data_IF_384215983956
#
_entry.id   IF_384215983956
#
_cell.length_a   1.000
_cell.length_b   1.000
_cell.length_c   1.000
_cell.angle_alpha   90.00
_cell.angle_beta   90.00
_cell.angle_gamma   90.00
#
_symmetry.space_group_name_H-M   'P 1'
#
loop_
_entity.id
_entity.type
_entity.pdbx_description
1 polymer ?
#
# COMPACT_ATOMS: atom_id res chain seq x y z
N UNK A 1 14.43 -7.68 -1.16
CA UNK A 1 15.12 -7.80 0.72
C UNK A 1 13.78 -7.67 1.70
N UNK A 2 13.79 -8.93 3.04
CA UNK A 2 12.73 -8.33 4.24
C UNK A 2 12.85 -7.28 4.53
N UNK A 3 12.17 -6.30 4.94
CA UNK A 3 12.41 -5.65 5.67
C UNK A 3 12.24 -5.89 7.16
N UNK A 4 11.65 -6.81 7.64
CA UNK A 4 11.80 -7.78 9.07
C UNK A 4 13.59 -7.71 9.55
N UNK A 5 13.93 -8.83 8.76
CA UNK A 5 14.90 -9.33 8.89
C UNK A 5 16.36 -9.25 8.15
N UNK A 6 16.39 -8.42 6.98
CA UNK A 6 17.43 -7.63 6.21
C UNK A 6 17.98 -9.20 5.04
N UNK A 7 17.09 -10.64 4.91
CA UNK A 7 17.71 -11.32 4.51
C UNK A 7 16.80 -11.37 2.93
N UNK A 8 17.26 -11.60 2.11
CA UNK A 8 17.17 -12.16 0.40
C UNK A 8 15.82 -12.59 0.23
N UNK A 9 14.97 -12.34 -0.29
CA UNK A 9 13.85 -13.16 -0.36
C UNK A 9 14.17 -13.92 -1.83
N UNK A 10 13.06 -15.08 -2.01
CA UNK A 10 13.37 -16.05 -3.36
C UNK A 10 12.05 -16.11 -3.55
N UNK A 11 11.84 -16.43 -5.07
CA UNK A 11 10.88 -16.82 -5.84
C UNK A 11 9.89 -18.18 -5.51
N UNK A 12 8.84 -18.81 -5.30
CA UNK A 12 8.17 -19.68 -4.80
C UNK A 12 7.21 -19.83 -6.14
N UNK A 13 6.44 -20.78 -7.10
CA UNK A 13 6.14 -21.18 -8.04
C UNK A 13 4.95 -22.25 -7.64
N UNK A 14 4.30 -22.28 -6.36
CA UNK A 14 3.84 -23.56 -6.69
C UNK A 14 2.45 -22.92 -6.96
N UNK A 15 1.71 -22.33 -6.39
CA UNK A 15 0.10 -22.15 -6.59
C UNK A 15 0.16 -20.90 -7.43
N UNK A 16 0.63 -19.72 -6.87
CA UNK A 16 0.91 -18.55 -7.47
C UNK A 16 2.42 -17.71 -7.18
N UNK A 17 2.58 -17.37 -7.78
CA UNK A 17 4.35 -16.57 -7.79
C UNK A 17 4.30 -15.68 -6.32
N UNK A 18 4.98 -16.50 -5.25
CA UNK A 18 4.99 -15.95 -4.20
C UNK A 18 6.76 -15.49 -3.84
N UNK A 19 7.11 -14.05 -3.27
CA UNK A 19 8.36 -13.65 -3.11
C UNK A 19 8.38 -14.32 -0.99
N UNK A 20 9.36 -15.25 -0.76
CA UNK A 20 9.24 -15.79 0.85
C UNK A 20 10.85 -15.37 0.99
N UNK A 21 10.60 -14.81 2.02
CA UNK A 21 11.60 -14.76 2.80
C UNK A 21 12.67 -16.04 3.29
N UNK A 22 14.16 -16.03 2.82
CA UNK A 22 14.91 -16.96 2.79
C UNK A 22 15.80 -17.20 4.27
N UNK A 23 15.24 -16.56 5.30
CA UNK A 23 16.37 -16.41 6.84
C UNK A 23 15.67 -18.06 6.98
N UNK A 24 14.41 -18.64 6.49
CA UNK A 24 13.91 -19.88 7.30
C UNK A 24 15.08 -20.84 6.91
N UNK A 25 15.82 -20.68 5.17
CA UNK A 25 16.60 -22.19 4.44
C UNK A 25 17.68 -21.78 5.16
N UNK A 26 18.27 -20.59 5.44
CA UNK A 26 19.65 -20.10 5.56
C UNK A 26 19.94 -20.69 7.28
N UNK A 27 18.99 -20.56 8.44
CA UNK A 27 18.95 -20.78 9.64
C UNK A 27 17.96 -21.72 10.53
N UNK A 28 17.39 -22.74 9.53
CA UNK A 28 17.06 -24.16 10.19
C UNK A 28 15.74 -22.93 10.89
N UNK A 29 14.89 -22.42 10.34
CA UNK A 29 13.78 -21.35 12.15
C UNK A 29 12.84 -22.38 11.24
N UNK A 30 11.53 -22.78 11.94
CA UNK A 30 10.71 -23.54 11.73
C UNK A 30 9.28 -22.43 10.89
N UNK A 31 9.46 -20.86 11.09
CA UNK A 31 8.71 -20.30 10.56
C UNK A 31 9.03 -19.64 9.20
N UNK A 32 8.11 -19.23 8.42
CA UNK A 32 9.09 -18.27 7.26
C UNK A 32 8.63 -16.53 7.51
N UNK A 33 10.05 -15.75 7.72
CA UNK A 33 9.51 -14.36 8.49
C UNK A 33 8.73 -13.85 7.67
N UNK A 34 8.78 -14.18 6.39
CA UNK A 34 8.11 -13.25 5.26
C UNK A 34 7.27 -14.17 4.26
N UNK A 35 5.74 -13.89 3.81
CA UNK A 35 5.15 -14.34 2.14
C UNK A 35 4.45 -13.45 1.75
N UNK A 36 5.15 -12.86 0.48
CA UNK A 36 4.33 -11.86 -0.17
C UNK A 36 4.00 -12.39 -1.60
N UNK A 37 2.45 -11.68 -1.99
CA UNK A 37 2.07 -11.95 -3.37
C UNK A 37 3.27 -11.39 -4.32
N UNK A 38 3.42 -12.00 -5.45
CA UNK A 38 4.36 -11.65 -6.11
C UNK A 38 4.19 -10.59 -7.46
N UNK A 39 2.94 -11.10 -7.64
CA UNK A 39 2.15 -10.33 -8.73
C UNK A 39 1.98 -8.40 -7.80
N UNK A 40 1.29 -8.75 -6.54
CA UNK A 40 1.35 -7.34 -6.19
C UNK A 40 2.71 -6.69 -5.75
N UNK A 41 3.82 -7.42 -5.22
CA UNK A 41 4.81 -6.37 -5.32
C UNK A 41 5.15 -5.74 -7.05
N UNK A 42 5.38 -6.92 -8.01
CA UNK A 42 5.83 -6.34 -9.13
C UNK A 42 4.93 -5.16 -10.10
N UNK A 43 3.53 -5.29 -9.84
CA UNK A 43 2.91 -4.06 -10.61
C UNK A 43 2.90 -2.55 -10.03
N UNK A 44 3.43 -2.84 -8.50
CA UNK A 44 3.69 -1.74 -8.18
C UNK A 44 4.93 -1.04 -8.43
N UNK A 45 6.14 -2.15 -8.08
CA UNK A 45 7.82 -2.14 -8.73
C UNK A 45 7.80 -1.39 -9.79
N UNK A 46 6.76 -2.25 -10.94
CA UNK A 46 6.86 -1.97 -12.55
C UNK A 46 6.64 -0.45 -12.73
N UNK A 47 5.28 -0.14 -12.03
CA UNK A 47 4.52 1.10 -11.72
C UNK A 47 5.61 2.25 -11.60
N UNK A 48 6.08 2.40 -10.65
CA UNK A 48 7.47 2.89 -9.94
C UNK A 48 8.67 3.28 -10.80
N UNK A 49 9.33 2.04 -11.13
CA UNK A 49 10.51 2.45 -12.66
C UNK A 49 9.53 3.43 -13.53
N UNK A 50 8.08 2.95 -14.01
CA UNK A 50 8.11 3.88 -15.17
C UNK A 50 7.91 4.78 -14.55
N UNK A 51 7.28 5.52 -13.99
CA UNK A 51 7.54 6.84 -13.02
C UNK A 51 8.73 7.90 -13.06
N UNK A 52 9.68 6.56 -12.55
CA UNK A 52 11.03 7.24 -13.05
C UNK A 52 11.82 7.48 -13.85
N UNK A 53 11.31 7.20 -14.66
CA UNK A 53 11.54 6.68 -16.15
C UNK A 53 11.36 7.87 -17.41
N UNK A 54 9.97 8.73 -16.48
CA UNK A 54 8.83 9.62 -17.42
C UNK A 54 9.84 10.97 -18.04
N UNK A 55 9.46 10.92 -19.33
CA UNK A 55 9.90 12.20 -19.66
C UNK A 55 10.37 13.88 -18.59
N UNK A 56 9.27 14.19 -17.72
CA UNK A 56 9.50 14.89 -16.98
C UNK A 56 10.53 14.95 -16.04
N UNK A 57 10.64 13.70 -16.01
CA UNK A 57 12.29 13.84 -15.03
C UNK A 57 13.60 13.95 -15.97
N UNK A 58 13.59 14.32 -17.12
CA UNK A 58 14.50 13.83 -17.56
C UNK A 58 14.45 15.43 -18.24
N UNK A 59 13.01 16.54 -18.54
CA UNK A 59 13.26 18.10 -18.62
C UNK A 59 13.66 18.33 -17.00
N UNK A 60 13.00 18.04 -15.85
CA UNK A 60 13.84 18.70 -14.55
C UNK A 60 15.18 18.25 -14.31
N UNK A 61 15.83 17.11 -14.93
CA UNK A 61 17.25 16.98 -14.49
C UNK A 61 18.25 18.12 -15.96
N UNK A 62 17.41 18.23 -16.81
CA UNK A 62 17.94 19.54 -17.78
C UNK A 62 17.75 20.42 -16.72
N UNK A 63 16.49 21.31 -16.51
CA UNK A 63 16.84 21.86 -15.79
C UNK A 63 17.95 22.33 -14.32
N UNK A 64 18.22 21.49 -13.86
CA UNK A 64 19.48 21.24 -12.72
C UNK A 64 20.32 21.12 -13.39
N UNK A 65 20.82 20.63 -14.65
CA UNK A 65 21.99 20.52 -15.12
C UNK A 65 22.11 22.21 -15.95
N UNK A 66 21.14 22.76 -16.40
CA UNK A 66 21.48 24.21 -16.63
C UNK A 66 21.70 25.13 -15.73
N UNK A 67 21.36 25.40 -14.55
CA UNK A 67 21.46 26.10 -13.47
C UNK A 67 22.55 25.71 -13.08
N UNK A 68 23.10 24.24 -13.04
CA UNK A 68 24.65 24.12 -12.50
C UNK A 68 25.48 24.14 -13.22
N UNK A 69 25.66 24.27 -14.86
CA UNK A 69 26.21 25.10 -15.82
C UNK A 69 26.48 26.68 -15.24
N UNK A 70 25.59 27.39 -15.11
CA UNK A 70 25.33 28.60 -15.19
C UNK A 70 26.44 29.17 -14.11
N UNK A 71 25.78 28.54 -12.42
CA UNK A 71 26.93 28.74 -11.50
C UNK A 71 28.21 28.09 -11.85
N UNK A 72 28.27 27.36 -12.46
CA UNK A 72 30.21 26.61 -12.92
C UNK A 72 30.67 28.24 -13.46
N UNK A 73 29.90 28.59 -14.35
CA UNK A 73 30.35 29.91 -15.52
C UNK A 73 30.47 30.67 -14.50
N UNK A 74 29.99 31.23 -13.39
CA UNK A 74 29.95 32.16 -12.51
C UNK A 74 31.51 32.04 -11.95
N UNK A 75 31.23 30.72 -11.62
CA UNK A 75 32.62 30.51 -10.70
C UNK A 75 34.18 30.45 -11.53
N UNK A 76 33.78 29.83 -12.91
CA UNK A 76 34.92 29.83 -13.71
C UNK A 76 35.43 31.64 -13.58
N UNK A 77 34.25 32.58 -14.35
CA UNK A 77 34.45 34.04 -14.62
C UNK A 77 35.37 34.34 -13.25
N UNK A 78 34.95 33.95 -11.68
CA UNK A 78 35.76 34.34 -10.61
C UNK A 78 37.17 34.32 -10.16
N UNK A 79 37.45 33.01 -10.54
CA UNK A 79 38.86 32.61 -10.75
C UNK A 79 39.40 32.88 -12.12
N UNK A 80 39.17 33.62 -12.83
CA UNK A 80 39.64 34.29 -14.10
C UNK A 80 40.07 35.37 -13.81
N UNK A 81 39.12 36.25 -12.98
CA UNK A 81 39.24 37.73 -12.49
C UNK A 81 40.48 37.23 -11.25
N UNK A 82 40.42 36.28 -10.61
CA UNK A 82 41.49 36.24 -9.83
C UNK A 82 42.60 35.87 -9.86
N UNK A 83 42.95 35.14 -11.22
CA UNK A 83 44.20 35.06 -12.22
C UNK A 83 44.90 36.09 -12.50
N UNK A 84 43.68 37.18 -13.63
CA UNK A 84 44.26 38.20 -13.78
C UNK A 84 44.51 39.23 -12.87
N UNK A 85 44.16 39.72 -11.72
CA UNK A 85 44.47 39.92 -10.30
C UNK A 85 45.85 39.81 -10.21
N UNK A 86 45.99 39.06 -9.54
CA UNK A 86 47.51 37.91 -9.68
C UNK A 86 48.32 38.23 -10.21
N UNK A 87 47.67 38.02 -11.77
CA UNK A 87 48.86 38.83 -12.79
C UNK A 87 49.26 40.02 -13.15
N UNK A 88 48.83 41.22 -13.13
CA UNK A 88 48.59 42.43 -12.68
C UNK A 88 49.86 43.02 -11.39
N UNK A 89 49.31 42.34 -10.33
CA UNK A 89 50.05 42.41 -9.07
C UNK A 89 51.63 41.76 -9.53
N UNK A 90 51.83 40.51 -9.86
CA UNK A 90 53.39 40.32 -9.96
C UNK A 90 53.77 41.46 -11.30
N UNK A 91 53.33 41.93 -12.20
CA UNK A 91 53.83 42.79 -13.56
C UNK A 91 53.69 44.43 -13.05
N UNK A 92 53.05 44.52 -11.84
CA UNK A 92 53.48 45.72 -11.20
C UNK A 92 54.30 45.89 -10.26
N UNK A 93 54.26 44.92 -9.23
CA UNK A 93 55.35 44.47 -8.62
C UNK A 93 57.10 44.46 -9.13
N UNK A 94 56.90 43.72 -10.40
CA UNK A 94 57.91 43.74 -11.32
C UNK A 94 58.47 45.14 -11.81
N UNK A 95 57.84 46.07 -12.53
CA UNK A 95 57.95 47.48 -12.60
C UNK A 95 58.45 48.06 -11.71
N UNK A 96 58.06 47.96 -10.33
CA UNK A 96 58.26 49.26 -8.98
C UNK A 96 59.65 48.81 -8.85
N UNK A 97 59.94 47.30 -8.97
CA UNK A 97 61.48 46.85 -8.42
C UNK A 97 62.22 47.26 -9.71
N UNK A 98 62.15 46.99 -11.18
CA UNK A 98 63.21 47.79 -12.04
C UNK A 98 63.37 49.08 -12.25
N UNK A 99 62.43 50.18 -11.43
CA UNK A 99 62.64 51.02 -11.60
C UNK A 99 63.27 51.99 -10.05
N UNK A 100 63.53 51.10 -9.11
CA UNK A 100 64.61 51.63 -8.17
C UNK A 100 66.01 51.84 -8.08
N UNK A 101 66.67 52.74 -7.67
CA UNK A 101 67.93 53.05 -7.86
C UNK A 101 68.35 52.29 -6.84
N UNK A 102 69.41 51.41 -7.36
CA UNK A 102 70.36 50.20 -6.61
C UNK A 102 71.07 50.90 -5.10
N UNK A 103 71.43 52.23 -5.21
CA UNK A 103 71.63 52.73 -3.75
C UNK A 103 70.78 53.18 -2.63
N UNK A 104 69.66 52.88 -2.67
CA UNK A 104 68.36 52.42 -2.05
C UNK A 104 67.97 51.17 -1.41
N UNK A 105 69.28 50.52 -1.16
CA UNK A 105 69.62 49.27 -1.10
C UNK A 105 67.93 48.87 0.11
N UNK A 106 67.60 49.61 1.51
CA UNK A 106 66.65 49.32 1.96
C UNK A 106 65.52 49.12 1.26
N UNK A 107 65.53 50.04 0.81
CA UNK A 107 63.33 50.04 -0.58
C UNK A 107 64.04 48.89 -1.54
N UNK A 108 64.89 48.70 -2.41
CA UNK A 108 65.10 47.60 -3.16
C UNK A 108 64.81 46.10 -2.38
N UNK A 109 65.36 46.04 -1.56
CA UNK A 109 65.07 45.04 -0.73
C UNK A 109 64.01 44.53 -0.44
N UNK A 110 62.75 45.47 -0.24
CA UNK A 110 61.37 45.17 0.26
C UNK A 110 60.86 45.43 -1.11
N UNK A 111 61.48 45.71 -1.69
CA UNK A 111 60.08 45.91 -3.42
C UNK A 111 60.51 44.60 -4.37
N UNK A 112 61.70 43.78 -3.71
CA UNK A 112 62.39 42.17 -3.92
C UNK A 112 61.37 41.38 -3.63
N UNK A 113 61.14 41.52 -2.24
CA UNK A 113 60.15 40.88 -0.96
C UNK A 113 58.54 40.53 -1.92
N UNK A 114 58.02 42.40 -1.86
CA UNK A 114 56.50 42.55 -2.74
C UNK A 114 56.98 41.53 -3.76
N UNK A 115 57.39 41.25 -4.75
CA UNK A 115 58.13 40.94 -6.07
C UNK A 115 57.93 39.33 -5.75
N UNK A 116 58.59 38.74 -4.78
CA UNK A 116 58.91 37.29 -4.15
C UNK A 116 57.06 37.01 -3.73
N UNK A 117 56.78 37.88 -3.08
CA UNK A 117 55.78 37.34 -2.50
C UNK A 117 54.39 37.61 -3.55
N UNK A 118 54.40 38.19 -4.75
CA UNK A 118 53.32 38.73 -5.34
C UNK A 118 53.37 37.28 -6.42
N UNK A 119 54.41 36.63 -6.81
CA UNK A 119 54.77 35.57 -7.52
C UNK A 119 54.29 34.19 -6.76
N UNK A 120 54.85 34.33 -5.78
CA UNK A 120 54.45 32.99 -4.92
C UNK A 120 52.53 32.99 -5.02
N UNK A 121 51.86 34.04 -4.62
CA UNK A 121 50.60 34.01 -4.86
C UNK A 121 50.28 33.56 -6.25
N UNK A 122 50.61 33.94 -7.12
CA UNK A 122 50.39 33.82 -8.68
C UNK A 122 50.06 32.54 -8.55
N UNK A 123 51.33 31.45 -8.13
CA UNK A 123 51.77 30.46 -8.86
C UNK A 123 50.49 29.71 -7.81
N UNK A 124 50.44 30.28 -6.24
CA UNK A 124 48.82 29.60 -5.49
C UNK A 124 47.70 29.73 -6.14
N UNK A 125 47.54 30.89 -6.76
CA UNK A 125 46.09 30.73 -7.21
C UNK A 125 46.00 29.73 -8.97
N UNK A 126 47.04 29.96 -9.76
CA UNK A 126 47.28 28.78 -10.54
C UNK A 126 47.29 27.77 -10.50
N UNK A 127 47.55 26.85 -9.26
CA UNK A 127 47.35 25.74 -8.55
C UNK A 127 46.05 25.44 -8.18
N UNK A 128 45.53 26.74 -7.62
CA UNK A 128 43.97 26.41 -6.91
C UNK A 128 43.22 26.28 -8.64
N UNK A 129 42.98 27.30 -9.10
CA UNK A 129 42.75 27.34 -10.46
C UNK A 129 42.69 26.17 -11.14
N UNK A 130 43.81 25.51 -11.38
CA UNK A 130 44.20 23.82 -12.12
C UNK A 130 43.03 22.63 -11.03
N UNK A 131 43.55 23.00 -9.75
CA UNK A 131 42.59 21.90 -9.28
C UNK A 131 40.99 22.30 -9.25
N UNK A 132 40.80 23.40 -9.62
CA UNK A 132 39.36 24.06 -9.88
C UNK A 132 38.74 23.11 -10.89
N UNK A 133 39.17 23.21 -11.85
CA UNK A 133 39.06 22.68 -13.44
C UNK A 133 39.15 21.43 -13.68
N UNK A 134 39.94 20.60 -12.67
CA UNK A 134 39.69 19.36 -13.00
C UNK A 134 38.83 18.80 -11.84
N UNK A 135 37.76 19.16 -11.09
CA UNK A 135 37.34 19.00 -10.12
C UNK A 135 35.91 19.30 -10.70
N UNK A 136 35.77 20.21 -11.80
CA UNK A 136 34.27 20.73 -12.18
C UNK A 136 34.02 20.38 -13.99
N UNK A 137 34.55 18.97 -14.35
CA UNK A 137 34.34 18.54 -15.87
C UNK A 137 32.73 18.58 -15.75
N UNK A 138 32.19 19.25 -17.16
CA UNK A 138 31.16 19.41 -17.31
C UNK A 138 30.47 17.53 -17.22
N UNK A 139 29.18 17.32 -17.37
CA UNK A 139 28.71 16.00 -17.62
C UNK A 139 27.61 16.73 -18.69
N UNK A 140 27.91 16.61 -20.21
CA UNK A 140 26.82 16.82 -21.28
C UNK A 140 26.25 15.86 -21.04
N UNK A 141 25.08 15.89 -21.26
CA UNK A 141 24.05 15.07 -21.94
C UNK A 141 23.80 15.21 -23.33
N UNK A 142 24.40 14.20 -24.50
CA UNK A 142 23.70 15.06 -25.77
C UNK A 142 22.31 14.91 -26.35
N UNK A 143 22.07 15.84 -27.28
CA UNK A 143 20.51 15.71 -27.55
C UNK A 143 20.48 14.27 -28.00
N UNK A 144 21.29 13.76 -29.12
CA UNK A 144 20.20 12.37 -29.27
C UNK A 144 19.51 11.46 -29.04
N UNK A 145 21.33 11.29 -27.77
CA UNK A 145 20.55 10.55 -26.46
C UNK A 145 19.43 11.09 -25.78
N UNK A 146 19.01 11.66 -25.65
CA UNK A 146 18.16 12.52 -24.81
C UNK A 146 16.46 12.03 -25.82
N UNK A 147 16.41 12.45 -26.98
CA UNK A 147 15.71 12.53 -27.86
C UNK A 147 14.78 10.32 -27.70
N UNK A 148 16.28 9.53 -28.12
CA UNK A 148 16.08 8.01 -27.97
C UNK A 148 15.57 8.06 -26.88
N UNK A 149 15.97 8.66 -25.47
CA UNK A 149 15.37 8.14 -23.90
C UNK A 149 13.71 8.42 -24.35
N UNK A 150 13.67 9.56 -24.62
CA UNK A 150 12.43 10.25 -24.50
C UNK A 150 11.25 9.28 -25.29
N UNK A 151 11.49 9.08 -26.72
CA UNK A 151 10.85 7.82 -27.19
C UNK A 151 10.82 6.43 -26.43
N UNK A 152 11.72 6.18 -25.94
CA UNK A 152 12.10 4.70 -25.44
C UNK A 152 10.73 5.26 -23.97
N UNK A 153 11.09 6.11 -23.18
CA UNK A 153 10.48 6.14 -22.03
C UNK A 153 8.65 5.88 -21.95
N UNK A 154 8.33 6.64 -23.05
CA UNK A 154 7.04 6.95 -23.65
C UNK A 154 6.35 5.66 -24.09
N UNK A 155 7.14 5.23 -25.23
CA UNK A 155 6.30 3.22 -25.80
C UNK A 155 6.70 2.43 -24.55
N UNK A 156 7.83 2.05 -23.96
CA UNK A 156 8.18 1.43 -22.91
C UNK A 156 7.41 0.63 -22.06
N UNK A 157 6.11 1.37 -21.68
CA UNK A 157 4.91 1.25 -21.30
C UNK A 157 3.95 -0.24 -21.85
N UNK A 158 3.99 0.48 -23.06
CA UNK A 158 3.09 -0.44 -24.17
C UNK A 158 3.97 -2.10 -24.54
N UNK A 159 5.69 -1.36 -24.31
CA UNK A 159 6.46 -2.63 -25.17
C UNK A 159 6.66 -3.76 -24.41
N UNK A 160 6.14 -3.41 -22.71
CA UNK A 160 6.32 -4.19 -21.53
C UNK A 160 5.24 -5.26 -21.55
N UNK A 161 3.93 -4.41 -22.18
CA UNK A 161 2.55 -5.46 -22.27
C UNK A 161 2.22 -6.24 -22.88
N UNK A 162 3.06 -6.21 -24.62
CA UNK A 162 2.96 -6.37 -25.88
C UNK A 162 3.46 -7.73 -26.37
N UNK A 163 4.27 -8.01 -25.02
CA UNK A 163 5.35 -9.26 -25.25
C UNK A 163 6.46 -9.11 -26.02
N UNK A 164 6.84 -8.33 -26.28
CA UNK A 164 7.64 -7.81 -26.92
C UNK A 164 9.36 -7.85 -26.71
N UNK A 165 9.39 -7.69 -25.42
CA UNK A 165 9.96 -7.82 -24.02
C UNK A 165 10.02 -8.95 -23.77
N UNK A 166 11.26 -10.03 -23.58
CA UNK A 166 11.25 -11.17 -22.78
C UNK A 166 10.97 -10.67 -21.41
N UNK A 167 11.11 -11.45 -20.32
CA UNK A 167 11.58 -11.77 -19.34
C UNK A 167 13.10 -11.69 -18.43
N UNK A 168 13.79 -12.27 -19.28
CA UNK A 168 15.45 -11.33 -19.06
C UNK A 168 15.36 -9.40 -19.49
N UNK A 169 14.81 -9.45 -21.08
CA UNK A 169 15.07 -7.73 -21.00
C UNK A 169 14.33 -7.35 -19.72
N UNK A 170 13.24 -7.34 -19.44
CA UNK A 170 12.99 -6.56 -18.57
C UNK A 170 13.15 -6.63 -17.10
N UNK A 171 13.85 -7.63 -16.65
CA UNK A 171 14.44 -7.78 -15.52
C UNK A 171 16.25 -6.78 -16.03
N UNK A 172 16.44 -6.85 -17.20
CA UNK A 172 17.74 -6.15 -16.90
C UNK A 172 17.54 -4.31 -16.77
N UNK A 173 16.32 -4.02 -17.60
CA UNK A 173 15.97 -2.80 -17.73
C UNK A 173 15.69 -2.13 -16.06
N UNK A 174 15.21 -3.34 -15.28
CA UNK A 174 14.75 -2.78 -14.05
C UNK A 174 15.82 -2.72 -13.17
N UNK A 175 17.21 -4.10 -13.34
CA UNK A 175 18.23 -3.59 -12.43
C UNK A 175 19.40 -2.43 -13.29
N UNK A 176 19.27 -1.94 -14.27
CA UNK A 176 19.82 -0.33 -14.79
C UNK A 176 19.58 0.79 -13.49
N UNK A 177 17.86 0.67 -12.86
CA UNK A 177 17.76 1.65 -11.91
C UNK A 177 17.77 1.53 -10.91
N UNK A 178 17.13 -0.03 -10.75
CA UNK A 178 16.68 -0.10 -8.91
C UNK A 178 17.70 -1.25 -8.71
N UNK A 179 18.46 -0.76 -7.46
CA UNK A 179 19.62 -1.57 -6.62
C UNK A 179 19.34 -2.42 -5.69
N UNK A 180 17.79 -2.64 -5.19
CA UNK A 180 17.01 -3.68 -4.61
C UNK A 180 15.73 -2.82 -4.34
N UNK A 181 15.05 -3.59 -3.86
CA UNK A 181 13.72 -4.02 -3.21
C UNK A 181 13.78 -4.44 -1.92
N UNK A 182 13.32 -3.37 -0.67
CA UNK A 182 12.75 -4.36 0.80
C UNK A 182 11.34 -3.86 0.31
N UNK A 183 10.68 -4.70 1.26
CA UNK A 183 9.80 -5.36 1.80
C UNK A 183 9.42 -5.50 3.09
N UNK A 184 8.44 -4.44 3.75
CA UNK A 184 8.12 -5.14 4.89
C UNK A 184 6.21 -5.46 4.95
N UNK A 185 6.03 -5.76 6.25
CA UNK A 185 4.49 -6.39 5.98
C UNK A 185 4.03 -5.38 7.50
N UNK A 186 3.99 -4.18 7.08
CA UNK A 186 3.08 -3.10 8.92
C UNK A 186 1.34 -3.55 9.13
N UNK A 187 0.53 -4.21 8.03
CA UNK A 187 -0.71 -4.71 8.71
C UNK A 187 -1.01 -5.98 8.18
N UNK A 188 -1.72 -6.85 8.69
CA UNK A 188 -2.03 -7.55 7.99
C UNK A 188 -2.46 -8.32 6.62
N UNK A 189 -2.82 -6.77 5.82
CA UNK A 189 -3.54 -6.66 4.51
C UNK A 189 -2.51 -5.53 3.86
N UNK A 190 -1.61 -4.89 4.67
CA UNK A 190 -0.84 -3.93 4.13
C UNK A 190 0.59 -4.27 4.10
N UNK A 191 1.53 -3.66 3.05
CA UNK A 191 2.68 -4.01 2.64
C UNK A 191 3.13 -2.82 2.50
N UNK A 192 4.45 -2.60 3.12
CA UNK A 192 5.35 -1.10 2.33
C UNK A 192 6.69 -1.68 2.13
N UNK A 193 6.38 -1.63 0.80
CA UNK A 193 7.84 -1.64 -0.33
C UNK A 193 8.52 -0.46 -0.17
N UNK A 194 9.87 -0.28 0.01
CA UNK A 194 10.97 0.81 -0.35
C UNK A 194 12.06 0.45 -1.45
N UNK A 195 11.58 1.20 -2.79
CA UNK A 195 12.38 0.52 -3.99
C UNK A 195 14.06 1.80 -3.91
N UNK A 196 14.69 0.98 -3.62
CA UNK A 196 15.95 1.90 -3.31
C UNK A 196 17.08 1.68 -4.89
N UNK A 197 17.06 2.68 -5.63
CA UNK A 197 17.62 3.40 -6.63
C UNK A 197 19.05 3.21 -6.73
N UNK A 198 19.46 3.18 -7.51
CA UNK A 198 21.36 2.78 -8.20
C UNK A 198 21.70 4.63 -7.33
N UNK A 199 20.70 5.44 -7.68
CA UNK A 199 21.14 6.93 -7.18
C UNK A 199 21.57 7.41 -5.50
N UNK A 200 20.99 6.18 -4.47
CA UNK A 200 21.26 5.97 -3.50
C UNK A 200 19.50 7.41 -2.66
N UNK A 201 19.07 7.25 -3.34
CA UNK A 201 17.59 7.38 -3.55
C UNK A 201 16.62 6.50 -2.91
N UNK A 202 15.63 6.76 -2.33
CA UNK A 202 14.67 5.57 -1.76
C UNK A 202 13.20 6.07 -2.54
N UNK A 203 12.14 5.60 -3.59
CA UNK A 203 11.27 6.01 -3.11
C UNK A 203 10.03 4.57 -2.22
N UNK A 204 9.06 5.14 -1.37
CA UNK A 204 8.48 4.44 -0.22
C UNK A 204 6.60 4.51 -1.27
N UNK A 205 6.71 2.66 -0.95
CA UNK A 205 5.34 2.80 -1.79
C UNK A 205 4.56 1.76 -0.68
N UNK A 206 3.32 2.07 -0.90
CA UNK A 206 2.37 1.09 0.12
C UNK A 206 1.17 0.01 -1.11
N UNK A 207 1.20 -1.34 -0.68
CA UNK A 207 0.73 -2.03 -1.93
C UNK A 207 -0.65 -2.98 -0.68
N UNK A 208 -1.51 -3.05 -1.00
CA UNK A 208 -2.31 -3.96 -0.52
C UNK A 208 -2.41 -5.34 -0.94
N UNK A 209 -1.76 -6.40 -0.59
CA UNK A 209 -1.69 -7.58 -1.82
C UNK A 209 -3.02 -8.55 -1.04
N UNK A 210 -3.74 -9.00 -1.86
CA UNK A 210 -5.08 -10.23 -1.88
C UNK A 210 -4.70 -11.03 -0.55
N UNK A 211 -5.22 -11.29 0.56
CA UNK A 211 -5.54 -11.97 1.27
C UNK A 211 -6.60 -13.03 1.35
N UNK A 212 -6.31 -14.22 2.71
CA UNK A 212 -7.11 -14.89 2.34
C UNK A 212 -8.65 -14.85 2.78
N UNK A 213 -9.04 -13.94 3.99
CA UNK A 213 -10.01 -14.19 4.61
C UNK A 213 -10.72 -12.22 5.16
N UNK A 214 -11.31 -11.78 4.74
CA UNK A 214 -11.81 -10.51 4.95
C UNK A 214 -12.00 -10.40 6.05
N UNK A 215 -12.20 -11.02 7.73
CA UNK A 215 -11.59 -10.72 8.77
C UNK A 215 -10.00 -10.28 9.25
N UNK A 216 -9.32 -10.55 8.44
CA UNK A 216 -8.25 -10.01 8.17
C UNK A 216 -7.52 -8.85 7.74
N UNK A 217 -8.46 -8.21 7.21
CA UNK A 217 -8.27 -6.81 6.55
C UNK A 217 -8.19 -5.90 8.15
N UNK A 218 -7.36 -5.39 7.89
CA UNK A 218 -6.98 -4.08 8.74
C UNK A 218 -8.04 -3.01 9.39
N UNK A 219 -9.28 -2.88 8.62
CA UNK A 219 -10.32 -1.84 8.71
C UNK A 219 -11.56 -2.76 8.46
N UNK A 220 -11.72 -4.65 9.46
CA UNK A 220 -12.44 -5.41 8.88
C UNK A 220 -13.43 -4.82 10.17
N UNK A 221 -13.04 -4.20 11.29
CA UNK A 221 -14.55 -3.71 12.45
C UNK A 221 -14.95 -2.54 11.69
N UNK A 222 -14.58 -1.79 11.45
CA UNK A 222 -14.71 -0.30 10.58
C UNK A 222 -15.99 -0.84 9.70
N UNK A 223 -15.63 -1.40 8.71
CA UNK A 223 -16.38 -2.05 7.64
C UNK A 223 -17.68 -3.11 8.03
N UNK A 224 -17.30 -3.85 9.56
CA UNK A 224 -18.87 -4.29 9.92
C UNK A 224 -19.47 -3.48 10.56
N UNK A 225 -19.26 -2.76 11.44
CA UNK A 225 -20.23 -1.44 12.03
C UNK A 225 -20.84 -0.61 11.13
N UNK A 226 -19.77 -0.30 9.88
CA UNK A 226 -20.49 0.51 8.08
C UNK A 226 -21.67 -0.29 8.08
N UNK A 227 -21.40 -1.80 7.66
CA UNK A 227 -22.50 -2.43 7.59
C UNK A 227 -23.92 -2.93 8.10
N UNK A 228 -23.58 -2.65 9.62
CA UNK A 228 -24.61 -2.53 10.65
C UNK A 228 -25.54 -1.74 10.51
N UNK A 229 -24.77 -0.31 10.42
CA UNK A 229 -25.57 0.70 9.76
C UNK A 229 -26.59 0.73 8.45
N UNK A 230 -26.09 0.23 7.49
CA UNK A 230 -26.85 0.49 6.55
C UNK A 230 -27.76 -0.75 6.14
N UNK A 231 -27.62 -1.60 7.17
CA UNK A 231 -28.40 -3.13 7.24
C UNK A 231 -30.21 -2.42 8.08
N UNK A 232 -29.42 -1.53 9.39
CA UNK A 232 -30.87 -1.01 9.76
C UNK A 232 -31.35 0.29 9.19
N UNK A 233 -30.94 0.52 7.85
CA UNK A 233 -31.46 1.70 7.00
C UNK A 233 -31.97 0.87 6.06
N UNK A 234 -31.88 -0.88 5.68
CA UNK A 234 -32.92 -1.70 4.92
C UNK A 234 -32.57 -1.33 3.58
N UNK A 235 -31.64 -1.37 2.96
CA UNK A 235 -30.31 -1.50 2.03
C UNK A 235 -30.27 -3.15 1.81
N UNK A 236 -30.28 -3.27 0.54
CA UNK A 236 -29.96 -4.62 -0.25
C UNK A 236 -28.85 -5.09 -0.19
N UNK A 237 -28.05 -6.50 -0.09
CA UNK A 237 -26.83 -6.48 0.00
C UNK A 237 -25.87 -6.14 -0.78
N UNK A 238 -26.48 -6.15 -2.14
CA UNK A 238 -25.53 -5.13 -3.82
C UNK A 238 -25.61 -3.85 -3.44
N UNK A 239 -27.03 -3.05 -2.78
CA UNK A 239 -26.94 -1.57 -2.56
C UNK A 239 -25.46 -1.11 -1.57
N UNK A 240 -25.61 -2.17 -0.31
CA UNK A 240 -24.45 -1.76 0.32
C UNK A 240 -23.05 -1.94 0.31
N UNK A 241 -23.07 -3.06 -1.08
CA UNK A 241 -21.83 -3.50 -1.52
C UNK A 241 -21.41 -2.45 -2.22
N UNK A 242 -21.67 -2.00 -3.11
CA UNK A 242 -21.64 -0.85 -4.15
C UNK A 242 -21.64 0.33 -2.85
N UNK A 243 -22.21 0.83 -1.99
CA UNK A 243 -22.15 1.58 -1.19
C UNK A 243 -20.99 2.22 -0.65
N UNK A 244 -20.57 1.26 0.25
CA UNK A 244 -18.77 0.37 1.14
C UNK A 244 -17.48 0.66 0.21
N UNK A 245 -18.26 0.46 -1.16
CA UNK A 245 -16.91 0.09 -2.04
C UNK A 245 -16.61 1.50 -2.61
N UNK A 246 -17.80 2.70 -2.68
CA UNK A 246 -17.64 4.15 -2.98
C UNK A 246 -17.13 4.49 -1.83
N UNK A 247 -17.10 4.05 0.00
CA UNK A 247 -16.46 4.94 0.47
C UNK A 247 -15.34 4.17 0.78
N UNK A 248 -14.49 3.21 -0.27
CA UNK A 248 -13.66 2.70 0.03
C UNK A 248 -12.73 1.55 0.48
N UNK A 249 -13.77 1.37 1.03
CA UNK A 249 -13.65 -0.70 1.86
C UNK A 249 -13.50 -1.51 0.74
N UNK A 250 -12.75 -2.85 0.61
CA UNK A 250 -12.59 -3.60 -0.09
C UNK A 250 -13.00 -5.09 0.67
N UNK A 251 -12.72 -5.46 0.17
CA UNK A 251 -13.10 -7.15 0.33
C UNK A 251 -11.48 -7.69 0.42
N UNK A 252 -11.35 -8.97 0.85
CA UNK A 252 -9.95 -9.60 1.18
C UNK A 252 -9.10 -9.97 -0.48
N UNK A 253 -9.53 -9.77 -1.87
CA UNK A 253 -9.45 -10.23 -2.92
C UNK A 253 -9.75 -9.30 -3.75
N UNK A 254 -10.49 -8.37 -3.70
CA UNK A 254 -11.23 -7.54 -4.45
C UNK A 254 -10.80 -6.09 -4.16
N UNK A 255 -10.62 -5.26 -4.86
CA UNK A 255 -10.67 -3.71 -4.39
C UNK A 255 -12.04 -3.21 -4.15
N UNK A 256 -13.18 -4.08 -4.78
CA UNK A 256 -14.31 -3.33 -3.81
C UNK A 256 -15.02 -4.44 -3.28
N UNK A 257 -15.76 -4.24 -1.85
CA UNK A 257 -16.97 -5.00 -1.38
C UNK A 257 -17.98 -5.62 -2.37
N UNK A 258 -17.99 -7.19 -2.61
CA UNK A 258 -19.08 -7.64 -3.09
C UNK A 258 -19.99 -8.09 -2.40
N UNK A 259 -21.33 -8.36 -3.30
CA UNK A 259 -22.66 -8.54 -2.69
C UNK A 259 -22.39 -9.68 -1.39
N UNK A 260 -21.94 -10.97 -2.15
CA UNK A 260 -21.34 -12.22 -1.34
C UNK A 260 -20.59 -11.95 -0.21
N UNK A 261 -19.35 -10.73 0.05
CA UNK A 261 -18.22 -10.26 1.07
C UNK A 261 -19.38 -10.08 2.33
N UNK A 262 -20.52 -8.97 1.88
CA UNK A 262 -21.68 -8.30 2.82
C UNK A 262 -22.38 -9.50 3.14
N UNK A 263 -22.91 -10.47 2.85
CA UNK A 263 -23.82 -11.12 3.22
C UNK A 263 -23.23 -12.34 3.93
N UNK A 264 -22.34 -12.87 3.98
CA UNK A 264 -21.32 -13.00 4.54
C UNK A 264 -20.74 -12.91 6.19
N UNK A 265 -20.24 -11.67 6.12
CA UNK A 265 -20.08 -10.89 7.22
C UNK A 265 -21.68 -10.47 7.71
N UNK A 266 -22.87 -10.55 7.62
CA UNK A 266 -24.14 -10.44 7.55
C UNK A 266 -24.10 -11.96 8.41
N UNK A 267 -24.28 -12.44 7.83
CA UNK A 267 -24.18 -14.15 8.46
C UNK A 267 -23.65 -14.65 9.79
N UNK A 268 -22.11 -14.21 9.93
CA UNK A 268 -21.32 -14.26 10.67
C UNK A 268 -21.31 -13.51 11.66
N UNK A 269 -22.40 -11.81 11.64
CA UNK A 269 -22.84 -11.22 12.84
C UNK A 269 -24.09 -11.47 13.47
N UNK A 270 -24.52 -12.12 12.86
CA UNK A 270 -26.38 -12.58 12.69
C UNK A 270 -25.66 -14.11 13.63
N UNK A 271 -24.89 -14.72 13.60
CA UNK A 271 -24.63 -16.14 14.78
C UNK A 271 -24.93 -15.44 16.15
N UNK A 272 -23.84 -14.12 15.56
CA UNK A 272 -23.48 -13.63 16.98
C UNK A 272 -24.25 -12.74 18.00
N UNK A 273 -25.02 -12.12 16.98
CA UNK A 273 -26.43 -11.69 17.58
C UNK A 273 -27.57 -12.24 16.83
N UNK A 274 -28.40 -13.21 17.15
CA UNK A 274 -29.56 -13.99 17.74
C UNK A 274 -30.82 -13.69 18.14
N UNK A 275 -30.43 -12.44 18.52
CA UNK A 275 -31.45 -11.38 18.48
C UNK A 275 -32.49 -10.51 17.76
N UNK A 276 -31.26 -9.92 17.18
CA UNK A 276 -31.23 -9.43 15.47
C UNK A 276 -31.69 -10.11 14.61
N UNK A 277 -31.89 -11.34 14.71
CA UNK A 277 -32.77 -12.13 13.42
C UNK A 277 -34.29 -11.53 13.85
N UNK A 278 -34.62 -11.05 14.49
CA UNK A 278 -35.80 -9.92 15.18
C UNK A 278 -36.92 -10.43 14.49
N UNK A 279 -37.41 -11.11 15.09
CA UNK A 279 -38.77 -11.80 15.10
C UNK A 279 -40.20 -10.93 14.41
N UNK A 280 -39.58 -9.36 14.76
CA UNK A 280 -40.97 -8.06 14.50
C UNK A 280 -41.31 -7.75 12.84
N UNK A 281 -39.92 -8.50 12.43
CA UNK A 281 -40.28 -7.78 10.57
C UNK A 281 -40.35 -9.31 10.10
N UNK A 282 -40.73 -10.39 10.64
CA UNK A 282 -41.36 -11.47 9.77
C UNK A 282 -43.10 -11.78 9.74
N UNK A 283 -43.71 -11.01 10.83
CA UNK A 283 -45.47 -10.97 10.52
C UNK A 283 -45.79 -10.69 9.50
N UNK A 284 -46.87 -11.60 8.99
CA UNK A 284 -47.35 -12.16 7.35
C UNK A 284 -48.73 -11.05 7.81
N UNK A 285 -49.49 -10.35 8.68
CA UNK A 285 -50.54 -9.67 8.75
C UNK A 285 -50.79 -10.55 10.39
N UNK A 286 -51.74 -10.92 10.50
CA UNK A 286 -52.34 -11.99 11.83
C UNK A 286 -51.23 -13.10 12.00
N UNK A 287 -50.14 -13.21 10.70
CA UNK A 287 -49.68 -14.65 11.00
C UNK A 287 -48.06 -14.70 11.85
N UNK A 288 -47.78 -14.51 12.92
CA UNK A 288 -46.09 -14.94 13.44
C UNK A 288 -44.83 -15.83 13.12
N UNK A 289 -43.93 -15.58 13.44
CA UNK A 289 -43.22 -17.15 13.28
C UNK A 289 -43.29 -17.84 14.33
N UNK A 290 -42.90 -19.13 14.40
CA UNK A 290 -42.81 -20.36 15.33
C UNK A 290 -42.13 -19.37 16.43
N UNK A 291 -40.48 -19.19 16.07
CA UNK A 291 -39.89 -18.36 16.91
C UNK A 291 -40.43 -17.73 17.78
N UNK A 292 -41.38 -16.73 17.29
CA UNK A 292 -41.79 -15.45 18.50
C UNK A 292 -42.92 -15.95 19.16
N UNK A 293 -43.45 -17.25 18.79
CA UNK A 293 -44.49 -17.91 19.20
C UNK A 293 -44.12 -18.34 20.52
N UNK A 294 -42.84 -18.89 20.35
CA UNK A 294 -42.26 -19.56 21.62
C UNK A 294 -41.68 -19.02 22.31
N UNK A 295 -41.16 -17.55 21.86
CA UNK A 295 -40.64 -16.84 23.02
C UNK A 295 -41.87 -16.35 23.83
N UNK A 296 -43.07 -15.88 22.80
CA UNK A 296 -43.91 -15.07 23.84
C UNK A 296 -45.09 -15.34 24.80
N UNK A 297 -44.45 -17.18 23.99
CA UNK A 297 -45.95 -18.59 25.46
C UNK A 297 -44.51 -19.16 25.84
N UNK A 298 -43.62 -19.01 25.71
CA UNK A 298 -42.36 -20.01 26.81
C UNK A 298 -42.27 -20.86 25.84
N UNK A 299 -42.92 -21.59 25.31
CA UNK A 299 -42.62 -22.83 24.58
C UNK A 299 -41.28 -23.12 23.42
N UNK A 300 -40.91 -24.25 24.12
CA UNK A 300 -38.92 -24.25 23.10
C UNK A 300 -39.57 -24.86 21.81
N UNK A 301 -38.86 -24.07 20.84
CA UNK A 301 -38.84 -23.58 19.41
C UNK A 301 -38.95 -24.90 18.91
N UNK A 302 -38.49 -26.45 18.51
CA UNK A 302 -38.38 -27.41 18.51
C UNK A 302 -39.83 -28.47 18.75
N UNK A 303 -40.25 -27.73 20.11
CA UNK A 303 -41.69 -28.50 20.32
C UNK A 303 -42.81 -28.25 19.70
N UNK A 304 -42.72 -26.67 19.18
CA UNK A 304 -43.64 -26.26 18.47
C UNK A 304 -44.08 -27.14 16.63
N UNK A 305 -42.78 -27.12 16.19
CA UNK A 305 -42.17 -27.58 14.83
C UNK A 305 -42.65 -29.00 15.48
N UNK A 306 -42.54 -29.75 16.17
CA UNK A 306 -42.85 -31.19 16.32
C UNK A 306 -44.81 -30.94 16.46
N UNK A 307 -45.32 -30.32 16.87
CA UNK A 307 -47.04 -29.86 16.88
C UNK A 307 -47.56 -29.45 15.33
N UNK A 308 -45.87 -29.30 14.57
CA UNK A 308 -46.83 -29.06 13.30
C UNK A 308 -46.21 -30.42 12.50
N UNK A 309 -45.09 -30.84 12.52
CA UNK A 309 -45.27 -32.53 11.94
C UNK A 309 -45.88 -33.25 12.42
N UNK A 310 -46.36 -33.08 14.24
CA UNK A 310 -47.45 -34.83 14.32
C UNK A 310 -49.10 -33.70 13.82
N UNK A 311 -49.15 -32.72 12.96
CA UNK A 311 -50.60 -31.83 12.49
C UNK A 311 -51.32 -31.94 13.39
N UNK A 312 -51.24 -31.68 14.94
CA UNK A 312 -51.58 -31.08 15.87
C UNK A 312 -52.29 -29.63 15.80
N UNK A 313 -51.43 -29.08 15.10
CA UNK A 313 -51.97 -27.12 14.46
C UNK A 313 -52.32 -27.69 12.91
N UNK A 314 -53.55 -27.08 13.05
CA UNK A 314 -54.67 -27.28 11.28
C UNK A 314 -53.73 -26.26 10.38
N UNK A 315 -53.80 -26.64 9.27
CA UNK A 315 -53.12 -26.54 8.11
C UNK A 315 -53.65 -24.84 7.85
N UNK A 316 -55.26 -24.58 8.43
CA UNK A 316 -55.77 -23.34 8.16
C UNK A 316 -54.90 -22.28 9.35
N UNK A 317 -54.16 -22.74 10.13
CA UNK A 317 -53.64 -21.93 11.21
C UNK A 317 -52.02 -21.82 10.57
N UNK A 318 -51.42 -22.33 9.40
CA UNK A 318 -50.17 -22.03 9.13
C UNK A 318 -49.74 -21.80 7.55
N UNK A 319 -48.85 -20.59 7.22
CA UNK A 319 -48.42 -20.58 6.30
C UNK A 319 -47.21 -20.62 6.55
N UNK A 320 -46.37 -20.97 5.17
CA UNK A 320 -45.20 -20.79 4.85
C UNK A 320 -44.42 -19.23 4.42
N UNK A 321 -43.29 -19.19 5.10
CA UNK A 321 -42.84 -18.05 5.03
C UNK A 321 -42.40 -17.76 3.17
N UNK A 322 -42.70 -16.49 2.30
CA UNK A 322 -42.41 -16.59 0.74
C UNK A 322 -40.95 -16.68 0.83
N UNK A 323 -40.40 -16.12 1.55
CA UNK A 323 -38.44 -16.38 1.17
C UNK A 323 -37.90 -17.50 2.69
N UNK A 324 -38.29 -17.59 3.15
CA UNK A 324 -37.69 -18.85 3.75
C UNK A 324 -38.35 -19.98 4.54
N UNK A 325 -37.79 -21.37 4.31
CA UNK A 325 -38.18 -22.64 4.60
C UNK A 325 -38.69 -22.74 6.23
N UNK A 326 -39.78 -21.96 6.65
CA UNK A 326 -39.41 -21.56 7.82
C UNK A 326 -41.49 -21.12 8.04
N UNK A 327 -41.88 -21.83 8.76
CA UNK A 327 -43.74 -21.84 9.08
C UNK A 327 -44.10 -20.78 9.93
N UNK A 328 -45.17 -19.86 10.01
CA UNK A 328 -45.96 -18.76 10.60
C UNK A 328 -47.06 -19.25 10.89
N UNK A 329 -47.22 -19.30 11.76
CA UNK A 329 -48.44 -19.66 12.40
C UNK A 329 -49.43 -18.42 13.28
N UNK A 330 -50.83 -17.99 13.04
CA UNK A 330 -51.74 -17.15 13.25
C UNK A 330 -51.84 -16.65 14.79
N UNK A 331 -51.68 -15.83 14.74
CA UNK A 331 -52.21 -15.06 15.83
C UNK A 331 -53.57 -15.29 16.31
N UNK A 332 -53.61 -16.14 16.55
CA UNK A 332 -55.31 -17.19 17.33
C UNK A 332 -55.11 -17.41 18.52
N UNK A 333 -56.14 -16.63 19.26
CA UNK A 333 -55.97 -16.93 20.56
C UNK A 333 -56.34 -18.51 21.37
N UNK A 334 -57.68 -19.04 20.65
CA UNK A 334 -57.62 -19.90 20.56
C UNK A 334 -56.80 -21.57 19.71
N UNK A 335 -56.07 -21.41 19.26
CA UNK A 335 -54.95 -21.62 18.97
C UNK A 335 -54.00 -21.56 19.95
N UNK A 336 -53.90 -20.46 20.64
CA UNK A 336 -52.56 -20.13 21.76
C UNK A 336 -53.12 -21.22 23.14
N UNK A 337 -54.32 -20.85 23.36
CA UNK A 337 -54.91 -21.54 25.01
C UNK A 337 -54.50 -22.75 24.18
N UNK A 338 -54.72 -24.00 23.23
CA UNK A 338 -54.76 -25.20 23.57
C UNK A 338 -53.72 -25.87 22.80
N UNK A 339 -52.55 -25.01 22.32
CA UNK A 339 -50.85 -25.26 22.33
C UNK A 339 -50.45 -25.18 24.05
N UNK A 340 -51.21 -23.96 24.87
CA UNK A 340 -50.86 -23.89 26.24
C UNK A 340 -51.38 -25.23 26.91
N UNK A 341 -52.72 -25.83 27.03
CA UNK A 341 -53.36 -26.80 27.23
C UNK A 341 -52.39 -28.11 27.03
N UNK A 342 -51.77 -28.20 25.87
CA UNK A 342 -50.74 -29.49 25.31
C UNK A 342 -49.38 -29.61 26.00
N UNK A 343 -48.66 -27.84 26.20
CA UNK A 343 -47.91 -27.68 26.81
C UNK A 343 -47.67 -28.09 28.17
N UNK A 344 -48.74 -27.73 29.29
CA UNK A 344 -49.18 -27.69 30.71
C UNK A 344 -49.04 -29.45 30.85
N UNK A 345 -50.07 -30.38 30.00
CA UNK A 345 -50.07 -31.92 29.94
C UNK A 345 -48.77 -32.59 29.54
N UNK A 346 -47.93 -31.74 29.06
CA UNK A 346 -46.11 -32.61 28.89
C UNK A 346 -45.61 -32.25 29.59
N UNK A 347 -45.62 -30.79 30.35
CA UNK A 347 -45.29 -30.52 31.85
C UNK A 347 -45.45 -31.13 33.03
N UNK A 348 -46.81 -31.64 33.63
CA UNK A 348 -47.15 -32.10 33.90
C UNK A 348 -46.40 -33.50 34.08
N UNK A 349 -46.81 -34.11 32.85
CA UNK A 349 -46.26 -35.97 32.59
C UNK A 349 -44.61 -36.06 32.84
N UNK A 350 -43.62 -34.95 32.47
CA UNK A 350 -42.45 -34.08 33.30
C UNK A 350 -41.87 -34.40 34.26
N UNK A 351 -42.79 -33.73 35.06
CA UNK A 351 -42.88 -33.35 36.44
C UNK A 351 -43.26 -35.15 37.07
N UNK A 352 -43.87 -35.37 36.60
CA UNK A 352 -44.04 -37.08 37.21
C UNK A 352 -43.32 -38.00 36.98
N UNK A 353 -42.95 -38.04 35.95
CA UNK A 353 -41.85 -38.96 35.48
C UNK A 353 -40.42 -38.57 36.43
N UNK A 354 -40.11 -37.49 36.80
CA UNK A 354 -38.68 -36.90 37.15
C UNK A 354 -39.17 -36.94 38.67
N UNK A 355 -40.37 -37.33 39.07
CA UNK A 355 -40.40 -37.61 40.79
C UNK A 355 -40.62 -38.94 40.89
N UNK A 356 -40.67 -39.81 39.80
CA UNK A 356 -40.46 -41.50 40.03
C UNK A 356 -39.12 -41.91 40.28
N UNK A 357 -38.33 -40.81 39.77
CA UNK A 357 -36.78 -41.30 39.35
C UNK A 357 -36.00 -40.75 41.14
#
# INVERSE_FOLDING_TARGET
>A
MCGKCGARMRVSYKDAPRYLCDRKFKNMVDRICLSVSAAAVEEVVVQAFFEAIRPAQLDALEAVLVAQEKERRELFRHWDEKLKRAQYGVQLAERQYSLVDPENRLVAGELEKRWENALIALKEIQEGYRRFETAHYPVTLPTELKEQFRRISESLPELWQSGQLDNAQKKDLLRSLVAKVIVDRVKSDTLELRVVWISGHYTKLEVNPPIHRTRDLGEYEELAERLQVLWKEGLTEQEIAEQVSREGYRSARSKNVSAATVRDIRLQYLKQHPEELNLKTMRLGNYLPVQELAVREGFKVDWVYRQIANKRIKPEYLKKHPRRHSYLIQDNAELIAQLRQYWQRKEDWLAKRNSQI
#
